data_IF_654500210914
#
_entry.id   IF_654500210914
#
_cell.length_a   1.000
_cell.length_b   1.000
_cell.length_c   1.000
_cell.angle_alpha   90.00
_cell.angle_beta   90.00
_cell.angle_gamma   90.00
#
_symmetry.space_group_name_H-M   'P 1'
#
loop_
_entity.id
_entity.type
_entity.pdbx_description
1 polymer ?
#
# COMPACT_ATOMS: atom_id res chain seq x y z
N UNK A 1 21.29 -5.89 -19.77
CA UNK A 1 21.00 -5.01 -18.74
C UNK A 1 21.82 -3.41 -18.44
N UNK A 2 22.68 -3.49 -19.21
CA UNK A 2 22.94 -1.97 -19.03
C UNK A 2 21.61 -0.67 -20.26
N UNK A 3 20.93 -1.34 -20.98
CA UNK A 3 20.13 0.02 -21.54
C UNK A 3 18.88 -0.63 -20.52
N UNK A 4 18.51 -1.26 -19.76
CA UNK A 4 17.25 -1.64 -19.06
C UNK A 4 17.81 -0.70 -17.13
N UNK A 5 18.84 -0.68 -17.06
CA UNK A 5 19.23 0.02 -15.73
C UNK A 5 19.58 1.71 -16.38
N UNK A 6 19.48 2.11 -17.53
CA UNK A 6 20.03 3.42 -17.92
C UNK A 6 21.91 3.59 -18.04
N UNK A 7 22.81 3.01 -18.13
CA UNK A 7 23.77 2.60 -17.80
C UNK A 7 24.72 2.35 -18.75
N UNK A 8 25.95 3.31 -18.97
CA UNK A 8 26.68 3.45 -20.40
C UNK A 8 27.43 1.99 -20.42
N UNK A 9 27.86 1.39 -19.21
CA UNK A 9 28.17 0.06 -19.21
C UNK A 9 27.59 -0.59 -18.26
N UNK A 10 27.84 -2.17 -17.55
CA UNK A 10 27.30 -2.92 -16.16
C UNK A 10 28.53 -3.72 -16.07
N UNK A 11 29.56 -3.87 -15.27
CA UNK A 11 30.37 -4.57 -14.48
C UNK A 11 30.28 -6.16 -14.76
N UNK A 12 30.49 -7.34 -14.98
CA UNK A 12 30.10 -8.50 -15.28
C UNK A 12 30.50 -9.14 -14.34
N UNK A 13 31.23 -8.61 -12.69
CA UNK A 13 30.97 -8.68 -11.50
C UNK A 13 29.48 -8.24 -10.68
N UNK A 14 29.30 -7.28 -11.09
CA UNK A 14 28.74 -6.20 -10.60
C UNK A 14 27.67 -7.08 -9.95
N UNK A 15 26.74 -6.79 -8.64
CA UNK A 15 25.55 -7.23 -7.88
C UNK A 15 24.57 -6.22 -8.48
N UNK A 16 23.13 -7.29 -9.05
CA UNK A 16 22.61 -6.85 -9.33
C UNK A 16 21.71 -5.63 -8.57
N UNK A 17 21.86 -6.15 -7.46
CA UNK A 17 21.10 -5.58 -6.23
C UNK A 17 21.69 -4.58 -5.14
N UNK A 18 22.94 -5.36 -4.59
CA UNK A 18 23.60 -4.49 -3.96
C UNK A 18 24.75 -3.22 -4.00
N UNK A 19 24.98 -3.16 -5.69
CA UNK A 19 25.43 -2.13 -6.63
C UNK A 19 25.22 -1.54 -7.67
N UNK A 20 24.21 -1.98 -8.38
CA UNK A 20 23.54 -1.37 -9.34
C UNK A 20 22.52 -0.73 -8.66
N UNK A 21 21.60 -1.54 -7.54
CA UNK A 21 20.45 -1.02 -6.74
C UNK A 21 19.45 -1.23 -7.93
N UNK A 22 19.22 -2.21 -8.32
CA UNK A 22 17.85 -2.58 -8.98
C UNK A 22 17.08 -3.30 -8.29
N UNK A 23 15.60 -2.68 -8.56
CA UNK A 23 14.47 -3.07 -7.64
C UNK A 23 13.93 -4.22 -8.89
N UNK A 24 12.80 -5.37 -8.12
CA UNK A 24 12.19 -6.19 -8.71
C UNK A 24 11.59 -5.85 -10.22
N UNK A 25 11.19 -4.91 -10.24
CA UNK A 25 10.08 -4.64 -11.40
C UNK A 25 11.98 -4.07 -12.54
N UNK A 26 12.84 -3.57 -12.22
CA UNK A 26 13.79 -3.43 -13.50
C UNK A 26 14.31 -5.12 -13.95
N UNK A 27 14.13 -5.92 -12.08
CA UNK A 27 14.68 -7.28 -13.30
C UNK A 27 13.59 -7.89 -13.86
N UNK A 28 12.27 -7.22 -13.56
CA UNK A 28 11.08 -8.32 -14.11
C UNK A 28 11.05 -7.94 -15.55
N UNK A 29 11.75 -6.69 -16.20
CA UNK A 29 11.62 -5.54 -17.47
C UNK A 29 13.16 -6.03 -18.41
N UNK A 30 14.16 -6.68 -17.37
CA UNK A 30 15.53 -7.57 -17.80
C UNK A 30 15.01 -8.77 -18.57
N UNK A 31 14.09 -9.77 -16.94
CA UNK A 31 13.56 -11.23 -17.96
C UNK A 31 12.63 -11.13 -19.11
N UNK A 32 12.15 -9.79 -18.93
CA UNK A 32 10.99 -9.65 -20.17
C UNK A 32 11.84 -9.32 -21.68
N UNK A 33 13.27 -8.65 -21.39
CA UNK A 33 13.47 -8.08 -23.04
C UNK A 33 14.73 -9.56 -23.17
N UNK A 34 15.31 -10.13 -22.14
CA UNK A 34 15.90 -11.29 -22.76
C UNK A 34 15.01 -12.26 -23.10
N UNK A 35 13.75 -13.00 -22.62
CA UNK A 35 12.99 -13.74 -23.34
C UNK A 35 12.57 -13.40 -24.98
N UNK A 36 12.49 -11.76 -25.06
CA UNK A 36 12.47 -11.34 -26.77
C UNK A 36 13.63 -11.17 -27.88
N UNK A 37 14.99 -11.57 -27.27
CA UNK A 37 15.80 -12.14 -27.86
C UNK A 37 16.31 -13.10 -28.48
N UNK A 38 16.11 -13.55 -29.95
CA UNK A 38 15.97 -14.69 -30.34
C UNK A 38 17.72 -15.30 -30.00
N UNK A 39 17.68 -16.39 -29.57
CA UNK A 39 18.99 -17.59 -28.88
C UNK A 39 19.00 -17.30 -28.03
N UNK A 40 18.32 -16.67 -27.23
CA UNK A 40 18.73 -16.27 -25.50
C UNK A 40 18.01 -17.10 -24.73
N UNK A 41 18.47 -18.32 -24.07
CA UNK A 41 17.53 -18.73 -23.08
C UNK A 41 16.70 -18.57 -22.07
N UNK A 42 15.36 -18.91 -21.76
CA UNK A 42 14.60 -17.75 -20.81
C UNK A 42 15.07 -17.75 -19.55
N UNK A 43 15.42 -16.63 -19.28
CA UNK A 43 15.09 -16.26 -18.07
C UNK A 43 13.90 -16.19 -16.63
N UNK A 44 14.17 -16.69 -15.65
CA UNK A 44 13.03 -16.30 -14.51
C UNK A 44 13.65 -15.42 -13.72
N UNK A 45 12.49 -15.07 -12.79
CA UNK A 45 13.20 -13.99 -12.01
C UNK A 45 13.94 -14.96 -10.70
N UNK A 46 13.59 -16.32 -10.72
CA UNK A 46 14.14 -17.25 -9.66
C UNK A 46 15.74 -17.25 -9.97
N UNK A 47 16.21 -16.92 -11.46
CA UNK A 47 17.54 -17.13 -11.74
C UNK A 47 18.31 -15.75 -11.27
N UNK A 48 17.83 -15.41 -11.75
CA UNK A 48 18.15 -13.88 -11.34
C UNK A 48 18.59 -13.68 -9.80
N UNK A 49 17.66 -14.21 -8.56
CA UNK A 49 18.26 -14.25 -7.46
C UNK A 49 18.34 -14.95 -7.22
N UNK A 50 18.89 -16.30 -7.42
CA UNK A 50 19.97 -17.11 -7.69
C UNK A 50 21.40 -16.67 -8.12
N UNK A 51 21.78 -15.98 -8.93
CA UNK A 51 23.03 -15.66 -9.74
C UNK A 51 22.65 -13.96 -9.53
N UNK A 52 23.06 -13.24 -8.64
CA UNK A 52 22.80 -11.58 -8.81
C UNK A 52 23.98 -10.67 -9.92
N UNK A 53 24.73 -11.63 -10.68
CA UNK A 53 25.95 -10.95 -11.08
C UNK A 53 25.77 -11.41 -12.37
N UNK A 54 25.89 -11.30 -13.56
CA UNK A 54 25.94 -11.18 -15.12
C UNK A 54 26.63 -12.65 -15.78
N UNK A 55 27.77 -12.51 -14.93
CA UNK A 55 28.96 -13.59 -14.54
C UNK A 55 28.28 -14.89 -14.41
N UNK A 56 27.85 -15.29 -13.10
CA UNK A 56 26.88 -15.86 -12.65
C UNK A 56 25.60 -16.11 -13.49
N UNK A 57 24.87 -15.34 -13.76
CA UNK A 57 23.82 -15.83 -14.45
C UNK A 57 23.96 -16.33 -15.80
N UNK A 58 25.52 -15.48 -16.40
CA UNK A 58 25.40 -16.46 -17.74
C UNK A 58 26.12 -17.80 -17.99
N UNK A 59 26.55 -18.02 -16.66
CA UNK A 59 27.02 -18.98 -16.08
C UNK A 59 26.07 -19.97 -16.18
N UNK A 60 25.30 -20.58 -15.14
CA UNK A 60 24.18 -20.97 -15.00
C UNK A 60 23.48 -21.34 -16.38
N UNK A 61 23.14 -20.29 -17.07
CA UNK A 61 21.88 -20.29 -18.25
C UNK A 61 23.08 -21.34 -19.12
N UNK A 62 24.16 -21.07 -19.44
CA UNK A 62 24.97 -21.64 -20.49
C UNK A 62 25.28 -23.21 -19.97
N UNK A 63 25.16 -23.73 -18.52
CA UNK A 63 25.17 -24.60 -18.22
C UNK A 63 24.35 -25.65 -18.03
N UNK A 64 23.00 -25.12 -17.91
CA UNK A 64 21.52 -25.38 -18.49
C UNK A 64 21.03 -25.95 -19.52
N UNK A 65 21.99 -25.19 -20.81
CA UNK A 65 21.66 -25.24 -22.29
C UNK A 65 22.41 -25.97 -22.68
N UNK A 66 23.89 -26.71 -22.21
CA UNK A 66 24.50 -27.41 -23.10
C UNK A 66 24.52 -29.05 -22.12
N UNK A 67 23.52 -28.96 -21.00
CA UNK A 67 22.85 -30.35 -20.35
C UNK A 67 21.66 -30.74 -21.90
N UNK A 68 21.72 -29.69 -22.21
CA UNK A 68 19.76 -30.25 -23.63
C UNK A 68 20.10 -30.15 -24.58
N UNK A 69 21.67 -30.71 -25.07
CA UNK A 69 21.44 -30.79 -26.13
C UNK A 69 22.26 -32.25 -27.44
N UNK A 70 22.13 -33.01 -27.95
CA UNK A 70 20.88 -33.46 -28.47
C UNK A 70 20.96 -35.10 -28.13
N UNK A 71 19.79 -36.00 -27.33
CA UNK A 71 19.76 -37.16 -28.15
C UNK A 71 18.35 -37.36 -28.48
N UNK A 72 18.26 -37.93 -29.84
CA UNK A 72 16.90 -38.31 -30.50
C UNK A 72 16.47 -39.44 -29.86
N UNK A 73 15.09 -38.73 -29.61
CA UNK A 73 14.01 -39.64 -29.05
C UNK A 73 12.44 -39.35 -28.61
N UNK A 74 11.16 -39.43 -28.41
CA UNK A 74 9.93 -39.22 -29.17
C UNK A 74 9.70 -38.20 -27.72
N UNK A 75 8.74 -37.52 -28.06
CA UNK A 75 7.84 -37.03 -27.57
C UNK A 75 7.71 -37.46 -26.42
N UNK A 76 7.57 -36.49 -25.00
CA UNK A 76 6.92 -36.60 -23.97
C UNK A 76 6.22 -35.00 -23.60
N UNK A 77 5.02 -34.88 -23.47
CA UNK A 77 4.24 -34.10 -23.57
C UNK A 77 4.75 -32.70 -21.99
N UNK A 78 4.93 -31.89 -22.92
CA UNK A 78 4.96 -29.97 -22.23
C UNK A 78 3.63 -29.65 -21.66
N UNK A 79 3.11 -29.86 -21.11
CA UNK A 79 1.86 -29.17 -20.48
C UNK A 79 1.47 -27.50 -21.33
N UNK A 80 0.68 -27.32 -22.26
CA UNK A 80 0.25 -26.56 -22.76
C UNK A 80 -0.03 -25.10 -22.20
N UNK A 81 0.54 -24.28 -21.30
CA UNK A 81 0.56 -23.15 -20.22
C UNK A 81 -0.74 -22.32 -21.49
N UNK A 82 -1.65 -22.62 -20.98
CA UNK A 82 -2.59 -21.56 -21.51
C UNK A 82 -2.59 -19.64 -21.20
N UNK A 83 -3.13 -18.87 -22.56
CA UNK A 83 -2.20 -17.42 -22.29
C UNK A 83 -3.32 -16.50 -21.51
N UNK A 84 -2.17 -16.58 -20.07
CA UNK A 84 -3.45 -15.29 -19.17
C UNK A 84 -3.11 -13.93 -19.69
N UNK A 85 -4.78 -13.66 -19.66
CA UNK A 85 -5.30 -12.59 -20.60
C UNK A 85 -4.43 -11.35 -19.99
N UNK A 86 -4.32 -10.60 -20.84
CA UNK A 86 -2.73 -9.42 -20.87
C UNK A 86 -3.94 -8.66 -20.41
N UNK A 87 -3.99 -8.26 -19.16
CA UNK A 87 -4.71 -6.42 -18.71
C UNK A 87 -3.67 -5.53 -19.21
N UNK A 88 -4.47 -4.71 -20.43
CA UNK A 88 -3.57 -3.52 -21.41
C UNK A 88 -4.09 -2.55 -20.44
N UNK A 89 -3.55 -2.48 -19.21
CA UNK A 89 -3.47 -1.09 -18.48
C UNK A 89 -2.16 -0.28 -19.04
N UNK A 90 -2.49 1.04 -19.84
CA UNK A 90 -1.06 1.57 -20.31
C UNK A 90 -0.76 2.17 -19.03
N UNK A 91 0.37 1.56 -18.23
CA UNK A 91 1.46 1.94 -17.61
C UNK A 91 2.05 3.05 -18.11
N UNK A 92 1.71 4.90 -17.98
CA UNK A 92 2.77 5.74 -18.57
C UNK A 92 4.14 5.75 -17.88
N UNK A 93 5.08 4.26 -18.24
CA UNK A 93 6.41 4.91 -17.41
C UNK A 93 7.09 6.25 -17.86
N UNK A 94 6.89 7.37 -16.86
CA UNK A 94 7.89 8.08 -17.18
C UNK A 94 9.23 7.92 -16.22
N UNK A 95 10.43 8.24 -16.65
CA UNK A 95 11.89 7.75 -16.22
C UNK A 95 11.55 7.51 -14.51
N UNK A 96 12.46 6.39 -14.26
CA UNK A 96 13.08 5.90 -13.18
C UNK A 96 14.50 7.03 -12.88
N UNK A 97 14.15 8.58 -12.28
CA UNK A 97 14.86 9.29 -11.30
C UNK A 97 15.29 7.96 -10.40
N UNK A 98 16.66 7.93 -10.36
CA UNK A 98 17.42 7.37 -9.56
C UNK A 98 16.86 7.79 -8.19
N UNK A 99 16.58 6.54 -7.29
CA UNK A 99 17.04 6.28 -5.85
C UNK A 99 18.08 6.55 -4.97
N UNK A 100 19.19 7.15 -5.93
CA UNK A 100 20.29 8.01 -5.60
C UNK A 100 20.10 8.87 -3.96
N UNK A 101 20.07 8.04 -3.43
CA UNK A 101 20.18 8.70 -1.97
C UNK A 101 19.13 10.01 -1.81
N UNK A 102 18.44 9.61 -1.23
CA UNK A 102 17.67 10.30 -0.30
C UNK A 102 17.81 10.24 1.15
N UNK A 103 17.87 11.49 1.50
CA UNK A 103 18.73 12.35 2.69
C UNK A 103 18.03 11.80 3.72
N UNK A 104 18.90 11.18 4.60
CA UNK A 104 18.94 11.14 6.05
C UNK A 104 17.40 11.95 6.69
N UNK A 105 17.96 13.09 6.70
CA UNK A 105 17.11 14.27 7.02
C UNK A 105 15.60 13.93 6.76
N UNK A 106 15.14 13.42 5.93
CA UNK A 106 13.70 13.43 5.35
C UNK A 106 12.67 12.22 6.42
N UNK A 107 13.82 11.06 6.24
CA UNK A 107 13.44 9.57 6.85
C UNK A 107 13.25 10.05 8.82
N UNK A 108 14.01 11.40 9.04
CA UNK A 108 14.52 11.37 10.98
C UNK A 108 13.21 12.21 10.72
N UNK A 109 12.67 13.27 9.69
CA UNK A 109 11.63 14.13 10.03
C UNK A 109 10.22 13.48 9.91
N UNK A 110 10.27 12.53 8.85
CA UNK A 110 9.10 11.64 9.02
C UNK A 110 8.30 10.82 10.54
N UNK A 111 9.59 10.15 10.80
CA UNK A 111 9.61 9.46 12.21
C UNK A 111 9.31 10.39 13.29
N UNK A 112 9.89 10.97 13.50
CA UNK A 112 9.67 12.70 14.32
C UNK A 112 7.85 13.16 14.37
N UNK A 113 7.54 13.44 13.36
CA UNK A 113 6.22 13.51 12.78
C UNK A 113 5.35 12.50 13.31
N UNK A 114 5.60 11.20 12.84
CA UNK A 114 4.92 9.82 13.37
C UNK A 114 4.62 9.65 14.99
N UNK A 115 5.98 10.01 15.63
CA UNK A 115 6.16 10.13 16.89
C UNK A 115 5.51 10.86 17.60
N UNK A 116 5.51 12.15 17.11
CA UNK A 116 4.58 13.44 17.21
C UNK A 116 3.13 13.26 17.64
N UNK A 117 3.07 12.04 16.40
CA UNK A 117 1.76 12.20 16.27
C UNK A 117 0.66 11.49 17.12
N UNK A 118 1.30 10.51 17.51
CA UNK A 118 0.93 9.41 18.39
C UNK A 118 1.02 9.61 19.89
N UNK A 119 2.32 10.20 20.20
CA UNK A 119 2.41 11.60 21.31
C UNK A 119 1.19 12.39 21.73
N UNK A 120 0.98 12.88 20.86
CA UNK A 120 -0.40 14.18 21.26
C UNK A 120 -1.41 12.88 21.11
N UNK A 121 -2.17 12.09 20.03
CA UNK A 121 -2.87 10.95 20.00
C UNK A 121 -3.15 10.63 21.65
N UNK A 122 -1.65 9.82 22.40
CA UNK A 122 -2.23 9.41 23.90
C UNK A 122 -1.88 10.70 24.57
N UNK A 123 -1.47 11.74 24.53
CA UNK A 123 -2.34 12.60 25.79
C UNK A 123 -3.14 13.39 25.58
N UNK A 124 -3.75 13.38 24.14
CA UNK A 124 -5.39 13.46 24.05
C UNK A 124 -6.26 12.57 24.32
N UNK A 125 -6.17 11.14 24.43
CA UNK A 125 -7.06 10.34 24.84
C UNK A 125 -6.99 10.49 26.49
N UNK A 126 -5.72 10.57 26.94
CA UNK A 126 -5.29 10.19 28.75
C UNK A 126 -6.18 12.08 29.14
N UNK A 127 -5.89 13.00 28.19
CA UNK A 127 -7.13 14.62 29.12
C UNK A 127 -8.10 14.08 28.89
N UNK A 128 -8.55 13.20 27.86
CA UNK A 128 -10.43 13.33 27.51
C UNK A 128 -10.49 11.94 28.49
N UNK A 129 -9.97 10.73 28.96
CA UNK A 129 -10.15 9.70 30.33
C UNK A 129 -10.15 10.82 31.09
N UNK A 130 -8.85 10.98 31.65
CA UNK A 130 -8.91 12.66 32.95
C UNK A 130 -10.12 13.49 33.17
N UNK A 131 -10.41 14.23 31.95
CA UNK A 131 -11.48 15.01 32.38
C UNK A 131 -12.65 14.10 32.59
N UNK A 132 -13.19 13.75 32.14
CA UNK A 132 -14.35 12.65 32.14
C UNK A 132 -14.54 11.76 33.36
N UNK A 133 -13.29 11.42 33.24
CA UNK A 133 -13.31 10.69 35.30
C UNK A 133 -13.70 11.69 36.06
N UNK A 134 -12.81 12.87 35.97
CA UNK A 134 -13.36 14.17 36.86
C UNK A 134 -14.92 14.61 36.85
N UNK A 135 -15.05 14.69 35.87
CA UNK A 135 -16.58 14.66 35.33
C UNK A 135 -17.46 13.62 35.81
N UNK A 136 -17.21 12.40 35.54
CA UNK A 136 -18.36 11.26 36.10
C UNK A 136 -17.76 11.25 37.76
N UNK A 137 -16.73 11.20 38.42
CA UNK A 137 -16.82 11.24 39.66
C UNK A 137 -17.14 12.29 40.54
N UNK A 138 -17.83 13.59 39.85
CA UNK A 138 -18.03 15.16 40.40
C UNK A 138 -19.81 14.30 40.46
N UNK A 139 -20.53 13.56 40.35
CA UNK A 139 -21.86 12.84 41.37
C UNK A 139 -21.95 12.82 42.28
N UNK A 140 -23.72 13.40 42.61
CA UNK A 140 -23.64 13.08 44.02
C UNK A 140 -23.99 11.81 44.34
N UNK A 141 -24.67 11.35 43.15
CA UNK A 141 -25.89 10.14 43.48
C UNK A 141 -25.66 8.96 42.19
N UNK A 142 -25.83 7.94 42.68
CA UNK A 142 -25.12 6.33 41.81
C UNK A 142 -25.93 6.44 40.36
N UNK A 143 -27.34 7.53 40.62
CA UNK A 143 -27.88 7.55 39.18
C UNK A 143 -27.47 8.61 38.62
N UNK A 144 -26.92 9.94 38.65
CA UNK A 144 -26.39 10.70 38.84
C UNK A 144 -24.99 10.45 37.82
N UNK A 145 -24.21 9.68 38.43
CA UNK A 145 -22.83 8.78 38.11
C UNK A 145 -23.02 8.40 36.73
N UNK A 146 -24.47 7.23 36.98
CA UNK A 146 -24.50 6.23 35.90
C UNK A 146 -24.75 7.02 34.25
N UNK A 147 -25.50 8.12 34.69
CA UNK A 147 -26.42 9.10 33.25
C UNK A 147 -24.86 9.74 33.19
N UNK A 148 -24.22 10.34 33.88
CA UNK A 148 -22.66 10.91 33.24
C UNK A 148 -21.82 10.07 32.71
N UNK A 149 -21.54 8.92 33.29
CA UNK A 149 -20.63 7.89 32.50
C UNK A 149 -21.78 7.50 30.66
N UNK A 150 -22.81 7.05 30.90
CA UNK A 150 -23.54 7.15 29.76
C UNK A 150 -23.20 8.37 28.74
N UNK A 151 -23.96 9.41 29.27
CA UNK A 151 -23.61 10.72 28.15
C UNK A 151 -22.06 10.89 27.60
N UNK A 152 -21.06 10.74 28.77
CA UNK A 152 -19.67 10.45 28.29
C UNK A 152 -19.57 9.74 27.52
N UNK A 153 -19.56 8.39 27.05
CA UNK A 153 -19.57 7.19 26.61
C UNK A 153 -20.06 7.55 24.93
N UNK A 154 -21.31 8.11 25.10
CA UNK A 154 -21.81 8.72 23.86
C UNK A 154 -21.18 9.69 22.97
N UNK A 155 -20.82 10.80 23.99
CA UNK A 155 -20.07 11.64 23.57
C UNK A 155 -18.68 11.38 22.87
N UNK A 156 -18.18 10.39 23.50
CA UNK A 156 -16.62 9.99 23.18
C UNK A 156 -16.78 9.23 21.78
N UNK A 157 -18.01 8.71 21.68
CA UNK A 157 -18.26 7.50 20.68
C UNK A 157 -18.17 8.46 19.16
N UNK A 158 -19.73 9.36 19.34
CA UNK A 158 -19.79 10.08 18.21
C UNK A 158 -18.54 10.79 18.08
N UNK A 159 -17.30 12.07 18.74
CA UNK A 159 -16.17 12.31 18.16
C UNK A 159 -15.87 10.94 17.61
N UNK A 160 -15.02 10.25 17.92
CA UNK A 160 -14.47 9.10 17.57
C UNK A 160 -15.26 8.62 16.08
N UNK A 161 -16.60 8.70 15.65
CA UNK A 161 -16.88 8.55 14.89
C UNK A 161 -17.21 9.84 13.31
N UNK A 162 -17.33 11.02 14.11
CA UNK A 162 -17.12 12.37 13.44
C UNK A 162 -15.92 12.70 13.06
N UNK A 163 -14.89 12.50 13.80
CA UNK A 163 -13.83 13.23 14.04
C UNK A 163 -12.64 12.49 12.40
N UNK A 164 -12.73 11.20 12.27
CA UNK A 164 -12.01 11.18 10.93
C UNK A 164 -12.59 11.37 9.94
N UNK A 165 -13.55 11.63 9.37
CA UNK A 165 -14.45 12.32 8.82
C UNK A 165 -14.31 14.01 8.43
N UNK A 166 -13.85 14.69 9.77
CA UNK A 166 -14.09 16.49 9.50
C UNK A 166 -12.61 16.12 9.56
N UNK A 167 -11.47 15.56 9.77
CA UNK A 167 -9.96 15.19 9.51
C UNK A 167 -9.41 15.33 8.12
N UNK A 168 -10.39 14.46 7.74
CA UNK A 168 -10.42 14.12 5.94
C UNK A 168 -10.65 15.31 5.49
N UNK A 169 -11.99 15.81 5.24
CA UNK A 169 -12.33 16.99 4.74
C UNK A 169 -11.41 18.28 4.91
N UNK A 170 -11.47 18.04 5.90
CA UNK A 170 -10.33 18.93 6.48
C UNK A 170 -8.57 19.35 5.98
N UNK A 171 -8.01 18.27 5.49
CA UNK A 171 -6.66 17.60 5.58
C UNK A 171 -6.46 17.50 3.59
N UNK A 172 -8.09 16.93 2.96
CA UNK A 172 -7.27 16.33 1.84
C UNK A 172 -8.61 16.65 1.02
N UNK A 173 -10.03 17.50 1.18
CA UNK A 173 -11.35 17.29 0.61
C UNK A 173 -11.16 15.80 -0.24
N UNK A 174 -11.49 16.37 -1.16
CA UNK A 174 -11.37 15.25 -2.79
C UNK A 174 -10.27 14.55 -3.23
N UNK A 175 -10.11 12.90 -2.96
CA UNK A 175 -9.31 12.81 -3.33
C UNK A 175 -9.38 12.48 -5.07
N UNK A 176 -7.99 12.86 -5.35
CA UNK A 176 -7.67 12.98 -7.30
C UNK A 176 -6.78 11.27 -7.43
N UNK A 177 -6.57 11.41 -8.14
CA UNK A 177 -5.77 10.36 -9.03
C UNK A 177 -4.44 10.91 -9.11
N UNK A 178 -3.39 10.93 -7.88
CA UNK A 178 -1.84 11.28 -8.29
C UNK A 178 -1.03 10.81 -7.70
N UNK A 179 -0.06 10.75 -7.95
CA UNK A 179 1.62 9.92 -8.26
C UNK A 179 2.00 10.95 -6.28
N UNK A 180 1.66 10.24 -5.18
CA UNK A 180 2.41 10.89 -4.16
C UNK A 180 4.06 10.56 -3.87
N UNK A 181 4.56 11.35 -3.73
CA UNK A 181 6.12 10.70 -3.28
C UNK A 181 6.22 9.64 -2.20
N UNK A 182 6.80 8.47 -1.76
CA UNK A 182 7.03 8.22 -0.28
C UNK A 182 7.98 9.37 0.37
N UNK A 183 7.52 8.98 1.48
CA UNK A 183 8.12 10.31 2.27
C UNK A 183 7.79 12.09 1.91
N UNK A 184 6.84 12.10 1.51
CA UNK A 184 6.64 13.45 1.05
C UNK A 184 5.62 13.99 1.99
N UNK A 185 5.09 15.65 2.39
CA UNK A 185 4.52 15.90 3.11
C UNK A 185 2.92 15.42 2.89
N UNK A 186 2.91 15.33 1.18
CA UNK A 186 1.23 14.54 0.62
C UNK A 186 0.91 13.53 1.01
N UNK A 187 2.37 12.20 1.32
CA UNK A 187 2.18 11.07 2.17
C UNK A 187 1.99 10.85 3.54
N UNK A 188 2.46 12.05 4.14
CA UNK A 188 2.04 12.61 5.75
C UNK A 188 0.83 12.68 6.29
N UNK A 189 0.07 12.91 5.03
CA UNK A 189 -1.40 13.65 4.89
C UNK A 189 -2.41 12.37 5.07
N UNK A 190 -1.77 11.53 3.82
CA UNK A 190 -2.14 10.35 3.74
C UNK A 190 -2.22 8.85 4.86
N UNK A 191 -1.22 9.49 5.26
CA UNK A 191 -0.86 7.82 6.61
C UNK A 191 -1.79 9.10 7.47
N UNK A 192 -1.80 9.72 7.87
CA UNK A 192 -2.69 10.62 8.99
C UNK A 192 -4.35 10.23 8.97
N UNK A 193 -4.58 10.51 7.51
CA UNK A 193 -6.13 9.85 7.64
C UNK A 193 -6.10 8.52 7.41
N UNK A 194 -5.26 8.00 7.11
CA UNK A 194 -5.48 6.54 6.85
C UNK A 194 -5.55 5.91 8.53
N UNK A 195 -4.56 6.26 8.84
CA UNK A 195 -4.51 6.34 10.79
C UNK A 195 -5.48 5.98 11.40
N UNK A 196 -6.16 7.57 11.11
CA UNK A 196 -7.65 7.82 12.26
C UNK A 196 -8.45 7.09 11.25
N UNK A 197 -8.88 6.86 10.04
CA UNK A 197 -10.15 5.91 9.14
C UNK A 197 -9.65 4.18 10.07
N UNK A 198 -8.25 4.34 10.51
CA UNK A 198 -8.16 2.79 10.99
C UNK A 198 -8.77 2.60 12.41
N UNK A 199 -8.21 3.70 12.91
CA UNK A 199 -8.99 4.12 14.64
C UNK A 199 -10.45 3.87 14.71
N UNK A 200 -11.24 4.13 14.05
CA UNK A 200 -12.29 4.41 13.70
C UNK A 200 -13.05 3.03 14.12
N UNK A 201 -14.17 3.12 15.25
CA UNK A 201 -14.79 1.66 15.73
C UNK A 201 -16.05 1.47 14.78
N UNK A 202 -16.70 2.09 13.71
CA UNK A 202 -17.55 2.21 12.56
C UNK A 202 -17.02 1.17 11.74
N UNK A 203 -16.09 0.59 11.75
CA UNK A 203 -15.03 -0.74 10.86
C UNK A 203 -15.96 -1.82 11.79
N UNK A 204 -16.93 -1.90 12.76
CA UNK A 204 -17.06 -2.68 13.10
C UNK A 204 -18.99 -2.96 12.87
N UNK A 205 -19.47 -1.70 12.56
CA UNK A 205 -20.85 -1.79 11.88
C UNK A 205 -20.67 -2.10 10.08
N UNK A 206 -20.00 -2.91 9.59
CA UNK A 206 -19.58 -3.21 8.20
C UNK A 206 -20.97 -4.23 8.45
N UNK A 207 -21.56 -4.07 7.06
CA UNK A 207 -22.61 -4.97 6.49
C UNK A 207 -23.91 -4.30 7.31
N UNK A 208 -23.86 -2.85 7.90
CA UNK A 208 -24.99 -2.37 8.38
C UNK A 208 -25.28 -1.35 7.27
N UNK A 209 -26.43 -0.89 7.19
CA UNK A 209 -26.93 0.34 6.03
C UNK A 209 -26.11 1.88 6.77
N UNK A 210 -26.03 1.78 8.17
CA UNK A 210 -24.92 3.00 8.59
C UNK A 210 -23.82 3.13 8.19
N UNK A 211 -23.19 1.91 7.49
CA UNK A 211 -21.86 1.89 7.07
C UNK A 211 -22.17 2.61 5.63
N UNK A 212 -23.25 2.17 5.24
CA UNK A 212 -22.94 2.62 3.73
C UNK A 212 -23.62 4.57 3.89
N UNK A 213 -23.57 4.68 4.64
CA UNK A 213 -23.92 6.04 4.69
C UNK A 213 -23.30 6.43 5.58
N UNK A 214 -22.19 6.13 6.19
CA UNK A 214 -20.87 6.37 6.42
C UNK A 214 -19.55 6.63 5.12
N UNK A 215 -19.72 5.73 4.37
CA UNK A 215 -18.95 5.63 3.31
C UNK A 215 -19.14 6.98 2.59
N UNK A 216 -20.47 7.30 1.90
CA UNK A 216 -21.32 8.45 1.59
C UNK A 216 -20.82 9.77 2.07
N UNK A 217 -20.71 9.83 3.21
CA UNK A 217 -20.53 10.85 4.02
C UNK A 217 -18.59 11.10 4.05
N UNK A 218 -17.87 9.72 3.64
CA UNK A 218 -16.45 10.17 3.25
C UNK A 218 -16.32 10.18 1.91
N UNK A 219 -17.41 10.76 0.91
CA UNK A 219 -17.90 10.95 -0.35
C UNK A 219 -17.29 9.37 -1.50
N UNK A 220 -17.61 8.68 -1.05
CA UNK A 220 -18.23 7.69 -2.05
C UNK A 220 -19.37 7.36 -2.24
N UNK A 221 -19.50 7.11 -4.07
CA UNK A 221 -20.64 6.97 -4.74
C UNK A 221 -21.08 5.48 -4.22
N UNK A 222 -21.87 5.59 -3.06
CA UNK A 222 -22.69 4.09 -2.85
C UNK A 222 -24.36 4.45 -3.29
N UNK A 223 -24.65 3.36 -4.31
CA UNK A 223 -26.35 3.36 -4.68
C UNK A 223 -27.14 2.68 -3.67
N UNK A 224 -28.03 3.13 -3.60
CA UNK A 224 -29.53 2.57 -2.59
C UNK A 224 -28.99 0.58 -2.60
N UNK A 225 -29.30 0.56 -1.56
CA UNK A 225 -29.40 -0.85 -1.21
C UNK A 225 -28.41 -1.94 -1.05
N UNK A 226 -27.36 -1.07 -0.90
CA UNK A 226 -25.46 -1.72 -1.15
C UNK A 226 -25.12 -2.19 0.54
N UNK A 227 -24.95 -3.25 0.59
CA UNK A 227 -24.07 -3.81 1.94
C UNK A 227 -22.72 -4.02 1.38
N UNK A 228 -21.63 -3.51 1.84
CA UNK A 228 -20.48 -3.45 2.28
C UNK A 228 -20.19 -4.72 2.95
N UNK A 229 -19.51 -5.79 3.03
CA UNK A 229 -19.24 -6.43 3.52
C UNK A 229 -17.72 -6.23 4.01
N UNK A 230 -17.00 -5.70 3.60
CA UNK A 230 -15.49 -6.16 3.31
C UNK A 230 -15.22 -4.74 4.97
N UNK A 231 -14.32 -5.76 5.53
CA UNK A 231 -13.67 -4.99 6.63
C UNK A 231 -12.92 -4.07 6.66
N UNK A 232 -11.97 -4.11 5.40
CA UNK A 232 -11.04 -3.37 4.69
C UNK A 232 -11.67 -2.26 4.67
N UNK A 233 -11.37 -0.94 5.03
CA UNK A 233 -12.05 0.75 4.85
C UNK A 233 -10.90 1.11 3.61
N UNK A 234 -12.15 1.61 2.58
CA UNK A 234 -10.46 1.87 1.46
C UNK A 234 -10.55 3.30 1.54
N UNK A 235 -9.08 3.87 1.60
CA UNK A 235 -8.52 5.07 2.09
C UNK A 235 -9.21 6.22 0.97
N UNK A 236 -9.21 5.51 -0.04
CA UNK A 236 -9.84 6.71 -1.18
C UNK A 236 -11.19 6.10 -1.34
N UNK A 237 -11.69 6.52 -0.13
CA UNK A 237 -13.52 6.45 -0.72
C UNK A 237 -13.74 7.02 -1.69
N UNK A 238 -13.02 8.07 -1.93
CA UNK A 238 -13.96 9.38 -3.11
C UNK A 238 -13.95 8.74 -4.43
N UNK A 239 -12.98 7.12 -4.79
CA UNK A 239 -12.93 7.16 -5.99
C UNK A 239 -13.68 5.70 -6.04
N UNK A 240 -14.20 5.23 -5.05
CA UNK A 240 -14.99 4.21 -4.85
C UNK A 240 -17.03 4.40 -5.79
N UNK A 241 -17.22 3.93 -6.14
CA UNK A 241 -18.20 3.59 -7.43
C UNK A 241 -18.97 2.18 -6.99
N UNK A 242 -20.15 2.10 -6.73
CA UNK A 242 -20.81 0.86 -6.20
C UNK A 242 -22.20 1.05 -6.89
N UNK A 243 -22.47 0.65 -8.25
CA UNK A 243 -23.73 0.60 -8.28
C UNK A 243 -24.85 0.05 -7.31
N UNK A 244 -26.32 0.26 -8.07
CA UNK A 244 -27.91 0.15 -7.22
C UNK A 244 -27.75 -1.40 -6.38
N UNK A 245 -28.52 -2.20 -5.44
CA UNK A 245 -28.10 -3.33 -5.42
C UNK A 245 -27.55 -4.29 -5.31
N UNK A 246 -26.23 -4.18 -4.70
CA UNK A 246 -25.21 -5.01 -4.94
C UNK A 246 -24.42 -4.95 -3.55
#
# INVERSE_FOLDING_TARGET
MAEVARLESVPPDGDFFHELGADSLLMAHFCAKVRKQPGMPPVSMKDVYQHPTIRSLSGALTASTTLTAPTTGPSRDEPRASPEPSFDVPVHEAPATGTAGLGRPHVVLCGLFQLLSFLGYALLIAAIVTRGYEWIAAGHDPVDDYLRSLAFGAVVLALLCTLPIAVKWLLIGRWKPERIRVWSFGYMRFWLVKTLLRANPLVLTVGTPLYSLYLRALGAHVGRGVTVLSRTVPVCTDLLSIGDHT
#
